data_IF_467539759424
#
_entry.id   IF_467539759424
#
_cell.length_a   1.000
_cell.length_b   1.000
_cell.length_c   1.000
_cell.angle_alpha   90.00
_cell.angle_beta   90.00
_cell.angle_gamma   90.00
#
_symmetry.space_group_name_H-M   'P 1'
#
loop_
_entity.id
_entity.type
_entity.pdbx_description
1 polymer ?
#
# COMPACT_ATOMS: atom_id res chain seq x y z
N UNK A 1 61.81 56.35 4.89
CA UNK A 1 61.30 56.99 4.07
C UNK A 1 61.04 56.63 2.48
N UNK A 2 60.19 57.21 1.73
CA UNK A 2 59.56 57.06 0.67
C UNK A 2 59.07 55.54 0.15
N UNK A 3 57.98 55.75 -0.04
CA UNK A 3 57.32 55.38 -0.97
C UNK A 3 55.74 55.26 -0.96
N UNK A 4 55.37 56.72 -0.77
CA UNK A 4 53.65 57.06 -0.67
C UNK A 4 53.73 57.99 -1.76
N UNK A 5 53.60 58.41 -3.07
CA UNK A 5 53.54 59.41 -3.83
C UNK A 5 53.12 58.56 -5.23
N UNK A 6 52.29 58.15 -5.93
CA UNK A 6 51.76 57.59 -7.14
C UNK A 6 51.03 56.88 -7.46
N UNK A 7 49.84 57.87 -7.05
CA UNK A 7 48.29 56.63 -7.67
C UNK A 7 47.42 57.72 -7.38
N UNK A 8 48.10 59.03 -7.98
CA UNK A 8 46.97 60.29 -7.99
C UNK A 8 46.90 60.64 -9.58
N UNK A 9 47.29 60.37 -10.60
CA UNK A 9 47.39 60.55 -11.82
C UNK A 9 46.66 60.03 -12.83
N UNK A 10 45.35 59.54 -12.48
CA UNK A 10 44.42 58.69 -13.50
C UNK A 10 43.07 58.74 -13.35
N UNK A 11 42.60 60.33 -12.61
CA UNK A 11 41.17 60.42 -12.72
C UNK A 11 41.76 61.22 -14.28
N UNK A 12 40.73 60.90 -15.26
CA UNK A 12 40.19 60.77 -16.22
C UNK A 12 39.04 62.00 -16.23
N UNK A 13 39.06 62.67 -15.99
CA UNK A 13 37.79 63.92 -15.82
C UNK A 13 36.38 63.40 -17.25
N UNK A 14 35.72 63.39 -16.45
CA UNK A 14 34.75 62.95 -18.05
C UNK A 14 33.90 64.13 -18.39
N UNK A 15 34.19 64.74 -20.23
CA UNK A 15 33.98 65.75 -20.01
C UNK A 15 32.25 65.88 -19.82
N UNK A 16 32.19 67.43 -19.09
CA UNK A 16 30.92 68.05 -18.71
C UNK A 16 29.49 67.68 -19.87
N UNK A 17 30.03 67.56 -21.40
CA UNK A 17 29.12 66.74 -22.31
C UNK A 17 28.37 65.53 -22.17
N UNK A 18 28.95 64.40 -21.51
CA UNK A 18 28.12 63.38 -21.58
C UNK A 18 27.60 63.07 -19.89
N UNK A 19 27.85 64.14 -18.81
CA UNK A 19 26.86 63.67 -17.60
C UNK A 19 25.72 64.37 -18.24
N UNK A 20 25.59 65.20 -19.14
CA UNK A 20 24.11 66.17 -19.57
C UNK A 20 23.21 65.34 -19.94
N UNK A 21 24.31 64.36 -20.76
CA UNK A 21 22.92 63.18 -21.64
C UNK A 21 22.55 62.16 -20.96
N UNK A 22 23.36 62.06 -19.71
CA UNK A 22 22.82 60.87 -18.53
C UNK A 22 21.74 61.67 -17.54
N UNK A 23 21.33 62.56 -17.53
CA UNK A 23 20.85 63.43 -16.88
C UNK A 23 19.39 64.06 -17.65
N UNK A 24 19.28 63.91 -18.49
CA UNK A 24 17.98 64.00 -19.83
C UNK A 24 17.66 62.27 -20.32
N UNK A 25 18.20 61.03 -20.24
CA UNK A 25 17.47 60.35 -20.37
C UNK A 25 17.30 59.69 -18.98
N UNK A 26 17.07 60.16 -17.91
CA UNK A 26 16.61 59.92 -16.63
C UNK A 26 14.93 60.57 -16.85
N UNK A 27 14.74 61.79 -17.41
CA UNK A 27 13.74 62.75 -17.13
C UNK A 27 12.83 62.41 -18.11
N UNK A 28 12.70 61.29 -19.20
CA UNK A 28 11.89 61.11 -20.03
C UNK A 28 11.85 59.75 -19.24
N UNK A 29 10.86 59.38 -18.26
CA UNK A 29 10.29 58.23 -17.49
C UNK A 29 9.84 57.70 -18.78
N UNK A 30 10.22 56.95 -19.61
CA UNK A 30 10.18 55.39 -19.99
C UNK A 30 10.43 54.16 -19.08
N UNK A 31 9.31 54.01 -17.94
CA UNK A 31 9.14 53.05 -17.35
C UNK A 31 9.07 51.76 -18.74
N UNK A 32 9.91 51.15 -19.27
CA UNK A 32 9.88 49.59 -19.72
C UNK A 32 9.63 49.33 -18.34
N UNK A 33 8.20 49.34 -18.53
CA UNK A 33 7.79 47.28 -17.52
C UNK A 33 9.11 46.09 -17.90
N UNK A 34 9.93 45.89 -17.05
CA UNK A 34 10.98 44.71 -16.98
C UNK A 34 9.87 43.66 -16.84
N UNK A 35 8.94 43.32 -17.40
CA UNK A 35 7.93 42.00 -17.27
C UNK A 35 9.35 41.00 -17.04
N UNK A 36 9.64 40.88 -15.96
CA UNK A 36 10.55 39.71 -15.49
C UNK A 36 9.46 38.74 -15.72
N UNK A 37 9.34 37.90 -17.12
CA UNK A 37 8.95 36.58 -17.52
C UNK A 37 10.07 35.66 -16.03
N UNK A 38 8.88 35.58 -15.23
CA UNK A 38 9.73 33.99 -14.15
C UNK A 38 9.94 33.15 -15.34
N UNK A 39 10.50 32.38 -16.17
CA UNK A 39 10.81 31.61 -17.23
C UNK A 39 10.03 30.42 -16.18
N UNK A 40 8.71 29.86 -16.52
CA UNK A 40 8.44 28.66 -16.37
C UNK A 40 8.93 27.66 -16.41
N UNK A 41 9.61 26.64 -15.59
CA UNK A 41 10.03 25.46 -15.14
C UNK A 41 9.70 24.58 -16.30
N UNK A 42 10.42 24.15 -17.41
CA UNK A 42 9.57 22.82 -17.92
C UNK A 42 9.64 21.38 -17.08
N UNK A 43 8.20 20.74 -16.93
CA UNK A 43 7.71 19.83 -16.45
C UNK A 43 8.68 18.68 -16.38
N UNK A 44 8.97 17.88 -15.25
CA UNK A 44 9.69 16.23 -15.76
C UNK A 44 8.56 15.74 -16.66
N UNK A 45 7.47 15.37 -16.50
CA UNK A 45 6.21 14.53 -16.69
C UNK A 45 4.95 15.32 -16.59
N UNK A 46 4.48 15.34 -17.78
CA UNK A 46 2.78 15.80 -18.27
C UNK A 46 2.21 14.71 -18.70
N UNK A 47 0.91 14.52 -17.73
CA UNK A 47 -0.39 13.97 -18.72
C UNK A 47 -0.91 15.11 -19.54
N UNK A 48 -1.89 14.49 -20.10
CA UNK A 48 -2.57 15.34 -21.50
C UNK A 48 -3.40 14.15 -21.55
N UNK A 49 -4.69 15.05 -22.52
CA UNK A 49 -5.55 14.26 -23.10
C UNK A 49 -6.56 13.35 -21.90
N UNK A 50 -6.52 14.09 -20.43
CA UNK A 50 -7.61 13.00 -19.85
C UNK A 50 -8.90 13.50 -19.30
N UNK A 51 -9.24 12.29 -18.33
CA UNK A 51 -10.54 12.76 -17.65
C UNK A 51 -9.86 12.72 -16.81
N UNK A 52 -9.43 13.98 -15.36
CA UNK A 52 -8.88 13.72 -14.40
C UNK A 52 -9.88 14.13 -13.34
N UNK A 53 -9.82 13.19 -12.29
CA UNK A 53 -10.45 13.87 -11.28
C UNK A 53 -9.50 14.08 -10.25
N UNK A 54 -9.96 15.75 -10.05
CA UNK A 54 -8.90 16.04 -9.17
C UNK A 54 -8.74 16.24 -7.24
N UNK A 55 -10.33 15.49 -7.49
CA UNK A 55 -10.58 15.82 -5.78
C UNK A 55 -10.65 17.26 -5.10
N UNK A 56 -10.29 17.76 -5.82
CA UNK A 56 -10.39 19.45 -5.65
C UNK A 56 -11.75 20.09 -6.05
N UNK A 57 -12.44 20.49 -4.49
CA UNK A 57 -14.18 21.00 -4.86
C UNK A 57 -13.89 22.03 -6.04
N UNK A 58 -13.49 22.81 -5.69
CA UNK A 58 -13.03 24.34 -6.33
C UNK A 58 -13.14 23.78 -7.90
N UNK A 59 -12.30 23.18 -8.20
CA UNK A 59 -11.67 22.64 -9.56
C UNK A 59 -11.82 20.89 -9.99
N UNK A 60 -13.19 20.06 -9.97
CA UNK A 60 -13.55 18.71 -9.54
C UNK A 60 -12.73 18.02 -10.64
N UNK A 61 -12.86 18.75 -12.06
CA UNK A 61 -11.77 18.16 -13.31
C UNK A 61 -10.82 19.23 -13.85
N UNK A 62 -9.63 18.16 -14.65
CA UNK A 62 -8.98 18.62 -15.39
C UNK A 62 -8.69 17.69 -16.49
N UNK A 63 -8.07 18.38 -17.96
CA UNK A 63 -7.42 17.30 -19.15
C UNK A 63 -6.13 17.24 -18.73
N UNK A 64 -5.06 18.01 -18.35
CA UNK A 64 -3.88 17.65 -18.11
C UNK A 64 -3.24 17.53 -16.68
N UNK A 65 -1.92 17.41 -16.33
CA UNK A 65 -1.35 17.77 -15.16
C UNK A 65 0.01 17.61 -15.51
N UNK A 66 0.68 18.69 -14.83
CA UNK A 66 2.38 18.67 -14.92
C UNK A 66 3.10 19.03 -13.51
N UNK A 67 3.86 17.93 -13.79
CA UNK A 67 4.36 17.57 -12.45
C UNK A 67 6.26 17.85 -12.78
N UNK A 68 6.80 18.69 -11.09
CA UNK A 68 8.30 18.93 -11.28
C UNK A 68 8.32 17.97 -9.81
N UNK A 69 9.53 17.95 -9.72
CA UNK A 69 10.18 16.95 -8.42
C UNK A 69 9.28 16.37 -7.68
N UNK A 70 8.34 15.51 -8.29
CA UNK A 70 7.72 15.12 -7.60
C UNK A 70 6.27 15.75 -7.06
N UNK A 71 6.43 16.65 -7.65
CA UNK A 71 4.97 17.52 -6.96
C UNK A 71 4.33 18.58 -8.35
N UNK A 72 2.87 18.25 -8.46
CA UNK A 72 1.91 18.69 -9.35
C UNK A 72 2.35 20.06 -9.25
N UNK A 73 2.67 20.78 -10.36
CA UNK A 73 3.18 22.07 -10.54
C UNK A 73 1.96 22.61 -11.10
N UNK A 74 1.25 22.35 -11.70
CA UNK A 74 -0.20 23.00 -13.07
C UNK A 74 -1.09 21.82 -13.04
N UNK A 75 -2.34 22.16 -13.01
CA UNK A 75 -3.23 21.49 -13.09
C UNK A 75 -4.74 22.28 -14.28
N UNK A 76 -5.15 21.61 -15.14
CA UNK A 76 -6.31 22.46 -16.30
C UNK A 76 -6.40 21.52 -17.73
N UNK A 77 -6.76 22.82 -18.79
CA UNK A 77 -6.67 21.88 -19.73
C UNK A 77 -5.68 21.64 -20.13
N UNK A 78 -5.55 20.95 -21.40
CA UNK A 78 -4.68 20.54 -22.43
C UNK A 78 -3.84 22.11 -22.50
N UNK A 79 -4.51 22.78 -23.00
CA UNK A 79 -3.87 24.39 -23.42
C UNK A 79 -2.69 24.90 -22.26
N UNK A 80 -3.64 24.92 -21.30
CA UNK A 80 -2.90 25.82 -20.14
C UNK A 80 -1.50 24.83 -19.78
N UNK A 81 -1.73 23.80 -20.50
CA UNK A 81 -0.33 23.12 -19.89
C UNK A 81 0.80 23.09 -20.93
N UNK A 82 0.62 23.22 -22.02
CA UNK A 82 1.82 23.44 -22.75
C UNK A 82 3.09 24.55 -22.63
N UNK A 83 3.07 24.72 -21.89
CA UNK A 83 4.10 26.00 -21.59
C UNK A 83 4.59 25.30 -20.09
N UNK A 84 4.44 24.36 -19.86
CA UNK A 84 5.11 23.81 -18.89
C UNK A 84 5.82 22.37 -19.48
N UNK A 85 5.97 22.02 -20.96
CA UNK A 85 6.85 21.27 -21.86
C UNK A 85 7.68 21.49 -22.66
N UNK A 86 8.94 21.06 -22.27
CA UNK A 86 10.22 21.25 -22.45
C UNK A 86 10.77 20.10 -23.49
N UNK A 87 11.97 20.08 -24.04
CA UNK A 87 12.66 19.67 -24.64
C UNK A 87 13.13 17.73 -23.85
N UNK A 88 13.10 18.19 -23.08
CA UNK A 88 13.12 16.78 -21.66
C UNK A 88 11.91 16.30 -21.27
N UNK A 89 11.29 17.08 -21.10
CA UNK A 89 9.49 16.53 -20.48
C UNK A 89 9.50 15.15 -21.06
N UNK A 90 8.74 14.52 -20.34
CA UNK A 90 7.78 13.21 -20.51
C UNK A 90 6.57 13.81 -21.04
N UNK A 91 5.96 13.43 -22.12
CA UNK A 91 4.76 13.47 -22.00
C UNK A 91 4.00 12.07 -22.31
N UNK A 92 2.53 12.03 -21.69
CA UNK A 92 1.85 10.49 -21.65
C UNK A 92 0.41 11.13 -22.11
N UNK A 93 -0.19 10.91 -23.07
CA UNK A 93 -1.64 11.12 -23.55
C UNK A 93 -2.52 10.24 -22.93
N UNK A 94 -3.03 10.67 -22.31
CA UNK A 94 -4.39 9.59 -21.78
C UNK A 94 -5.48 9.39 -22.46
N UNK A 95 -5.03 9.33 -23.39
CA UNK A 95 -6.69 8.97 -24.71
C UNK A 95 -8.03 9.00 -24.20
N UNK A 96 -8.16 10.47 -23.23
CA UNK A 96 -9.71 10.37 -22.73
C UNK A 96 -9.80 9.40 -21.31
N UNK A 97 -8.95 8.57 -21.28
CA UNK A 97 -8.76 7.79 -19.85
C UNK A 97 -8.90 8.88 -18.73
N UNK A 98 -9.49 7.77 -17.76
CA UNK A 98 -9.83 8.72 -16.37
C UNK A 98 -8.15 8.43 -15.54
N UNK A 99 -8.04 9.04 -15.08
CA UNK A 99 -7.15 9.29 -13.73
C UNK A 99 -7.75 10.12 -13.05
N UNK A 100 -7.08 9.94 -11.64
CA UNK A 100 -7.38 10.38 -10.04
C UNK A 100 -6.03 10.16 -9.42
N UNK A 101 -5.98 11.36 -8.08
CA UNK A 101 -5.21 10.88 -7.07
C UNK A 101 -5.15 9.00 -6.97
N UNK A 102 -3.77 8.43 -6.44
CA UNK A 102 -4.32 7.31 -5.78
C UNK A 102 -4.38 7.35 -4.09
N UNK A 103 -5.44 5.85 -4.16
CA UNK A 103 -6.06 5.96 -3.06
C UNK A 103 -5.06 5.52 -1.50
N UNK A 104 -5.11 6.81 -0.61
CA UNK A 104 -4.49 6.06 0.64
C UNK A 104 -5.15 5.70 1.72
N UNK A 105 -4.91 4.34 1.76
CA UNK A 105 -5.78 3.49 2.59
C UNK A 105 -4.96 4.03 4.28
N UNK A 106 -6.08 4.46 5.01
CA UNK A 106 -6.01 4.99 6.62
C UNK A 106 -5.47 3.89 7.31
N UNK A 107 -6.28 2.81 6.92
CA UNK A 107 -6.63 1.26 7.72
C UNK A 107 -6.32 -0.06 7.00
N UNK A 108 -4.94 -0.18 7.71
CA UNK A 108 -4.15 -1.74 7.17
C UNK A 108 -3.46 -2.51 7.90
N UNK A 109 -3.99 -3.45 8.02
CA UNK A 109 -3.00 -5.03 8.81
C UNK A 109 -2.21 -5.19 8.02
N UNK A 110 -0.85 -4.32 7.97
CA UNK A 110 0.18 -4.46 6.85
C UNK A 110 1.21 -5.66 7.78
N UNK A 111 1.10 -6.08 8.96
CA UNK A 111 2.26 -6.97 9.32
C UNK A 111 1.23 -8.88 9.30
N UNK A 112 -0.28 -7.96 9.90
CA UNK A 112 -1.24 -9.40 9.63
C UNK A 112 -1.35 -10.35 8.15
N UNK A 113 -1.21 -9.20 6.81
CA UNK A 113 -0.92 -9.74 5.61
C UNK A 113 0.45 -10.43 5.42
N UNK A 114 1.27 -9.91 6.17
CA UNK A 114 2.69 -10.30 6.14
C UNK A 114 2.85 -12.12 6.72
N UNK A 115 2.22 -11.98 7.90
CA UNK A 115 2.05 -13.16 8.70
C UNK A 115 1.55 -14.08 7.76
N UNK A 116 0.18 -13.58 7.10
CA UNK A 116 -0.93 -14.69 6.45
C UNK A 116 0.24 -15.08 4.87
N UNK A 117 1.09 -14.60 4.36
CA UNK A 117 1.82 -15.19 3.82
C UNK A 117 2.64 -16.63 3.72
N UNK A 118 3.04 -16.48 5.36
CA UNK A 118 3.96 -17.35 5.66
C UNK A 118 3.03 -18.27 6.52
N UNK A 119 1.87 -18.62 6.37
CA UNK A 119 0.70 -19.45 6.44
C UNK A 119 -0.17 -20.41 5.07
N UNK A 120 -0.35 -21.53 5.29
CA UNK A 120 -1.48 -21.69 4.36
C UNK A 120 -2.78 -21.19 4.03
N UNK A 121 -2.85 -20.40 2.94
CA UNK A 121 -3.70 -19.39 2.48
C UNK A 121 -5.10 -20.72 2.38
N UNK A 122 -6.05 -20.77 3.35
CA UNK A 122 -7.44 -21.35 2.98
C UNK A 122 -8.76 -20.95 2.55
N UNK A 123 -8.49 -19.55 2.24
CA UNK A 123 -9.32 -18.50 1.65
C UNK A 123 -10.44 -19.60 0.41
N UNK A 124 -9.99 -20.24 -0.09
CA UNK A 124 -10.39 -20.48 -1.47
C UNK A 124 -10.37 -21.96 -1.16
N UNK A 125 -10.56 -22.50 -0.21
CA UNK A 125 -10.98 -23.94 -0.36
C UNK A 125 -12.63 -23.73 0.03
N UNK A 126 -12.83 -24.97 -1.29
CA UNK A 126 -14.76 -25.64 -1.30
C UNK A 126 -15.02 -26.82 -0.48
N UNK A 127 -14.25 -27.24 0.10
CA UNK A 127 -14.10 -28.36 1.18
C UNK A 127 -13.33 -28.40 2.39
N UNK A 128 -13.49 -29.14 2.89
CA UNK A 128 -12.60 -29.62 4.09
C UNK A 128 -11.56 -30.54 3.51
N UNK A 129 -11.63 -31.57 3.06
CA UNK A 129 -10.86 -32.36 1.85
C UNK A 129 -9.41 -31.55 0.87
N UNK A 130 -10.41 -30.13 0.71
CA UNK A 130 -9.12 -29.57 0.02
C UNK A 130 -8.26 -28.72 1.01
N UNK A 131 -9.24 -28.57 2.02
CA UNK A 131 -7.88 -28.25 3.91
C UNK A 131 -7.10 -29.34 4.15
N UNK A 132 -7.19 -30.64 4.24
CA UNK A 132 -6.96 -31.68 4.86
C UNK A 132 -5.77 -31.75 3.92
N UNK A 133 -5.85 -32.04 2.30
CA UNK A 133 -4.87 -32.15 0.89
C UNK A 133 -3.94 -30.83 1.34
N UNK A 134 -3.87 -29.69 1.43
CA UNK A 134 -3.51 -28.58 1.69
C UNK A 134 -2.21 -28.90 2.62
N UNK A 135 -3.13 -29.37 3.67
CA UNK A 135 -2.03 -30.00 5.21
C UNK A 135 -1.08 -30.73 4.80
N UNK A 136 -1.69 -32.20 4.29
CA UNK A 136 -0.94 -32.94 3.73
C UNK A 136 0.33 -32.78 2.76
N UNK A 137 -0.20 -31.59 2.15
CA UNK A 137 1.04 -31.34 0.89
C UNK A 137 2.54 -30.72 2.18
N UNK A 138 1.78 -29.71 2.68
CA UNK A 138 2.78 -29.18 3.76
C UNK A 138 3.60 -29.91 4.75
N UNK A 139 3.21 -31.08 5.14
CA UNK A 139 3.98 -32.30 5.64
C UNK A 139 5.29 -32.56 4.92
N UNK A 140 4.87 -32.75 3.35
CA UNK A 140 6.33 -33.24 3.29
C UNK A 140 7.72 -32.35 2.79
N UNK A 141 7.36 -31.03 3.35
CA UNK A 141 8.33 -30.16 2.84
C UNK A 141 8.41 -29.67 4.58
N UNK A 142 7.85 -29.77 5.76
CA UNK A 142 8.04 -29.39 7.05
C UNK A 142 8.64 -30.19 7.52
N UNK A 143 9.34 -30.16 8.40
CA UNK A 143 9.91 -30.87 9.52
C UNK A 143 9.02 -31.96 10.59
N UNK A 144 8.73 -33.00 11.06
CA UNK A 144 8.16 -33.25 11.85
C UNK A 144 8.24 -32.50 13.29
N UNK A 145 7.20 -32.53 14.05
CA UNK A 145 7.30 -32.07 15.30
C UNK A 145 6.55 -30.29 15.32
N UNK A 146 7.11 -29.68 13.72
CA UNK A 146 6.97 -28.39 13.76
C UNK A 146 5.46 -27.96 12.75
N UNK A 147 5.49 -26.74 13.43
CA UNK A 147 3.47 -26.05 13.08
C UNK A 147 3.61 -26.29 11.58
N UNK A 148 1.83 -26.93 11.48
CA UNK A 148 1.79 -26.19 10.34
C UNK A 148 0.59 -25.37 10.54
N UNK A 149 0.96 -24.24 10.02
CA UNK A 149 -0.63 -22.95 10.17
C UNK A 149 -1.43 -22.49 9.19
N UNK A 150 -2.20 -22.66 9.63
CA UNK A 150 -3.09 -22.05 8.39
C UNK A 150 -4.24 -20.92 8.56
N UNK A 151 -4.88 -20.37 7.51
CA UNK A 151 -5.77 -19.51 7.76
C UNK A 151 -7.00 -19.18 7.06
N UNK A 152 -7.69 -19.13 6.92
CA UNK A 152 -8.98 -18.37 5.93
C UNK A 152 -10.09 -19.38 5.66
N UNK A 153 -10.11 -20.66 6.01
CA UNK A 153 -10.76 -21.61 6.66
C UNK A 153 -12.76 -20.90 6.32
N UNK A 154 -13.62 -21.42 5.92
CA UNK A 154 -15.20 -20.58 6.50
C UNK A 154 -16.08 -22.06 5.86
N UNK A 155 -16.86 -22.69 6.94
CA UNK A 155 -18.21 -23.82 6.48
C UNK A 155 -18.84 -23.65 5.43
N UNK A 156 -19.23 -22.08 5.70
CA UNK A 156 -20.53 -21.67 4.75
C UNK A 156 -19.45 -21.72 2.85
N UNK A 157 -18.99 -21.46 3.03
CA UNK A 157 -18.25 -21.68 1.52
C UNK A 157 -18.00 -23.09 1.06
N UNK A 158 -18.63 -24.29 1.92
CA UNK A 158 -17.86 -25.43 1.23
C UNK A 158 -19.24 -26.00 0.98
N UNK A 159 -18.69 -26.63 -0.33
CA UNK A 159 -20.05 -27.27 -1.14
C UNK A 159 -20.56 -28.34 -0.54
N UNK A 160 -20.30 -29.06 0.67
CA UNK A 160 -20.71 -30.19 1.51
C UNK A 160 -20.16 -29.84 3.27
N UNK A 161 -20.97 -30.09 4.08
CA UNK A 161 -20.78 -30.73 5.33
C UNK A 161 -19.35 -31.60 4.99
N UNK A 162 -18.14 -31.61 6.34
CA UNK A 162 -17.42 -31.79 6.16
C UNK A 162 -17.61 -33.63 6.92
N UNK A 163 -16.90 -34.47 6.64
CA UNK A 163 -17.29 -36.45 7.18
C UNK A 163 -16.08 -36.93 7.63
N UNK A 164 -16.01 -37.38 9.07
CA UNK A 164 -17.55 -36.89 10.03
C UNK A 164 -17.42 -35.67 10.39
N UNK A 165 -18.30 -34.95 11.35
CA UNK A 165 -18.49 -34.10 12.15
C UNK A 165 -19.50 -33.85 13.14
N UNK A 166 -19.34 -32.69 13.84
CA UNK A 166 -19.99 -32.40 14.54
C UNK A 166 -20.54 -31.24 14.83
N UNK A 167 -21.99 -30.84 14.82
CA UNK A 167 -23.02 -29.70 14.58
C UNK A 167 -22.37 -28.51 12.85
N UNK A 168 -22.10 -29.49 12.40
CA UNK A 168 -21.11 -29.13 10.50
C UNK A 168 -20.03 -28.86 10.86
N UNK A 169 -19.13 -29.25 11.68
CA UNK A 169 -18.12 -28.73 11.46
C UNK A 169 -17.46 -30.09 11.52
N UNK A 170 -16.15 -29.85 11.40
CA UNK A 170 -14.90 -31.10 11.35
C UNK A 170 -14.37 -31.35 12.53
N UNK A 171 -13.87 -32.92 12.50
CA UNK A 171 -13.03 -33.12 13.68
C UNK A 171 -11.90 -33.64 13.41
N UNK A 172 -11.34 -33.50 14.09
CA UNK A 172 -9.93 -34.13 14.14
C UNK A 172 -9.80 -35.12 13.25
N UNK A 173 -10.68 -36.06 13.27
CA UNK A 173 -10.01 -37.49 12.25
C UNK A 173 -9.18 -37.36 11.10
N UNK A 174 -9.73 -36.75 10.42
CA UNK A 174 -8.92 -36.44 9.15
C UNK A 174 -7.48 -35.51 9.37
N UNK A 175 -7.45 -35.09 9.69
CA UNK A 175 -6.43 -33.95 9.98
C UNK A 175 -5.40 -34.69 10.61
N UNK A 176 -5.70 -35.55 11.58
CA UNK A 176 -4.78 -36.70 12.54
C UNK A 176 -4.09 -37.81 11.55
N UNK A 177 -4.86 -38.03 10.55
CA UNK A 177 -4.41 -39.34 9.08
C UNK A 177 -3.55 -37.92 8.34
N UNK A 178 -3.60 -36.88 7.74
CA UNK A 178 -2.96 -35.96 7.11
C UNK A 178 -1.74 -35.69 7.56
N UNK A 179 -1.50 -35.53 8.98
CA UNK A 179 -0.75 -34.99 9.68
C UNK A 179 -0.12 -35.18 11.02
N UNK A 180 0.26 -36.75 10.88
CA UNK A 180 0.01 -37.90 12.20
C UNK A 180 2.00 -36.96 13.53
N UNK A 181 2.80 -36.28 12.57
CA UNK A 181 3.87 -35.94 13.12
C UNK A 181 3.63 -34.37 12.87
N UNK A 182 3.06 -33.68 12.72
CA UNK A 182 2.89 -32.41 12.79
C UNK A 182 1.69 -31.61 13.66
N UNK A 183 1.67 -30.56 14.39
CA UNK A 183 0.65 -29.81 15.43
C UNK A 183 0.19 -28.93 14.11
N UNK A 184 -1.22 -28.93 13.98
CA UNK A 184 -1.89 -28.21 13.00
C UNK A 184 -2.76 -27.16 13.85
N UNK A 185 -2.96 -25.99 13.69
CA UNK A 185 -3.90 -24.78 13.84
C UNK A 185 -4.24 -24.26 12.43
N UNK A 186 -5.45 -24.18 12.30
CA UNK A 186 -6.46 -23.53 11.53
C UNK A 186 -7.07 -22.54 11.87
N UNK A 187 -6.90 -21.26 11.24
CA UNK A 187 -7.77 -19.86 11.86
C UNK A 187 -8.79 -20.07 11.01
N UNK A 188 -10.24 -19.65 11.25
CA UNK A 188 -11.00 -18.96 10.96
C UNK A 188 -11.10 -18.10 10.20
N UNK A 189 -11.85 -17.54 8.53
CA UNK A 189 -11.75 -16.60 8.35
C UNK A 189 -12.27 -15.10 9.15
N UNK A 190 -13.37 -15.75 10.20
CA UNK A 190 -13.79 -14.46 10.87
C UNK A 190 -12.40 -14.28 12.09
N UNK A 191 -11.44 -14.92 12.35
CA UNK A 191 -11.03 -14.77 13.54
C UNK A 191 -11.28 -15.01 15.13
N UNK A 192 -12.72 -15.35 14.55
CA UNK A 192 -13.40 -16.23 15.91
C UNK A 192 -13.51 -17.49 16.17
N UNK A 193 -12.73 -18.37 15.47
CA UNK A 193 -12.72 -20.06 15.75
C UNK A 193 -11.35 -20.38 14.90
N UNK A 194 -10.85 -21.67 16.02
CA UNK A 194 -9.73 -22.16 15.62
C UNK A 194 -10.18 -23.83 14.94
N UNK A 195 -9.06 -23.95 14.20
CA UNK A 195 -9.29 -25.99 14.12
C UNK A 195 -7.56 -26.19 14.62
N UNK A 196 -7.40 -27.27 15.32
CA UNK A 196 -6.43 -27.79 15.83
C UNK A 196 -6.78 -29.19 16.07
N UNK A 197 -5.44 -30.05 15.25
CA UNK A 197 -5.59 -31.36 15.20
C UNK A 197 -5.14 -32.00 16.82
N UNK A 198 -5.26 -33.50 16.92
CA UNK A 198 -5.21 -34.05 18.69
C UNK A 198 -3.39 -33.75 19.10
N UNK A 199 -2.31 -33.67 17.66
CA UNK A 199 -0.89 -33.53 18.40
C UNK A 199 -0.90 -31.66 18.85
N UNK A 200 -1.94 -30.99 18.10
CA UNK A 200 -1.72 -29.57 18.97
C UNK A 200 -2.17 -29.44 19.75
N UNK A 201 -3.68 -29.75 20.14
CA UNK A 201 -4.40 -30.19 21.42
C UNK A 201 -3.71 -30.88 22.44
N UNK A 202 -3.16 -31.57 22.27
CA UNK A 202 -1.95 -32.60 23.44
C UNK A 202 -0.93 -31.62 23.86
N UNK A 203 -0.53 -30.84 22.81
CA UNK A 203 0.36 -29.90 23.43
C UNK A 203 0.51 -28.85 24.00
N UNK A 204 -1.14 -28.60 23.73
CA UNK A 204 -1.54 -27.51 24.72
C UNK A 204 -2.24 -27.96 25.93
N UNK A 205 -2.17 -29.13 26.22
CA UNK A 205 -2.83 -30.32 27.61
C UNK A 205 -4.40 -29.81 27.51
N UNK A 206 -5.14 -29.88 26.27
CA UNK A 206 -6.17 -30.12 25.92
C UNK A 206 -6.56 -31.43 25.95
N UNK A 207 -8.16 -32.02 26.24
CA UNK A 207 -8.63 -33.19 26.62
C UNK A 207 -10.00 -33.12 27.06
N UNK A 208 -10.56 -34.68 27.33
CA UNK A 208 -11.70 -35.00 27.44
C UNK A 208 -12.34 -34.21 28.49
N UNK A 209 -11.44 -33.41 29.76
CA UNK A 209 -11.58 -33.03 31.05
C UNK A 209 -11.45 -31.74 30.95
N UNK A 210 -11.11 -31.40 29.89
CA UNK A 210 -10.47 -29.55 29.71
C UNK A 210 -11.98 -28.88 29.59
N UNK A 211 -12.49 -28.18 30.28
CA UNK A 211 -13.43 -26.89 30.42
C UNK A 211 -13.50 -26.07 29.83
N UNK A 212 -14.92 -25.60 28.91
CA UNK A 212 -14.83 -24.52 28.73
C UNK A 212 -14.40 -22.92 29.07
N UNK A 213 -13.26 -22.41 28.47
CA UNK A 213 -13.03 -21.06 29.33
C UNK A 213 -13.94 -19.87 29.23
N UNK A 214 -13.77 -18.71 30.16
CA UNK A 214 -15.01 -17.77 30.15
C UNK A 214 -14.90 -17.64 28.87
N UNK A 215 -16.08 -17.08 28.24
CA UNK A 215 -16.72 -16.37 27.18
C UNK A 215 -15.93 -17.31 25.93
N UNK A 216 -15.41 -18.92 26.04
CA UNK A 216 -15.05 -19.16 25.04
C UNK A 216 -16.01 -20.81 24.83
N UNK A 217 -15.51 -21.31 23.82
CA UNK A 217 -16.28 -22.91 23.70
C UNK A 217 -15.17 -23.77 23.06
N UNK A 218 -15.53 -25.00 24.15
CA UNK A 218 -14.48 -25.93 22.98
C UNK A 218 -15.82 -27.08 22.50
N UNK A 219 -15.60 -27.49 21.46
CA UNK A 219 -16.62 -28.28 20.35
C UNK A 219 -15.95 -29.88 20.82
N UNK A 220 -16.95 -30.44 21.60
CA UNK A 220 -16.85 -31.90 21.49
C UNK A 220 -18.05 -32.89 21.22
N UNK A 221 -17.49 -33.70 20.97
CA UNK A 221 -18.75 -34.93 20.72
C UNK A 221 -19.18 -35.07 21.72
N UNK A 222 -20.18 -36.56 21.38
CA UNK A 222 -21.19 -37.15 21.98
C UNK A 222 -20.28 -37.87 23.20
N UNK A 223 -19.22 -38.30 23.55
CA UNK A 223 -17.88 -38.94 24.19
C UNK A 223 -17.60 -38.01 24.89
N UNK A 224 -17.63 -36.56 24.99
CA UNK A 224 -16.86 -35.35 25.62
C UNK A 224 -15.52 -35.49 25.04
N UNK A 225 -15.19 -35.41 23.82
CA UNK A 225 -13.52 -35.44 23.44
C UNK A 225 -13.53 -34.33 22.40
N UNK A 226 -12.94 -33.42 22.62
CA UNK A 226 -12.93 -32.61 21.95
C UNK A 226 -12.39 -32.75 20.26
N UNK A 227 -13.11 -32.14 19.61
CA UNK A 227 -13.33 -32.06 18.01
C UNK A 227 -12.09 -31.63 17.27
N UNK A 228 -11.37 -30.72 18.02
CA UNK A 228 -10.07 -29.78 17.57
C UNK A 228 -11.21 -28.38 16.84
N UNK A 229 -12.33 -27.99 16.97
CA UNK A 229 -12.45 -26.99 17.25
C UNK A 229 -12.88 -26.11 18.27
N UNK A 230 -12.43 -24.98 18.17
CA UNK A 230 -12.54 -23.52 19.72
C UNK A 230 -13.10 -22.54 19.08
N UNK A 231 -14.00 -21.99 19.87
CA UNK A 231 -15.05 -20.56 19.24
C UNK A 231 -14.32 -19.68 20.14
N UNK A 232 -14.43 -18.62 19.58
CA UNK A 232 -14.07 -17.13 20.97
C UNK A 232 -12.91 -18.12 21.51
N UNK A 233 -12.63 -17.11 22.94
CA UNK A 233 -11.72 -17.17 23.54
C UNK A 233 -11.97 -17.87 25.17
#
# INVERSE_FOLDING_TARGET
MHKTLSLISKLRLIPCQKMLAILIGCLMGVCIPLTVHGQQRAAELVLVGGNIYTVDQARPHAEAVAVYQGRIVAIGSDRSILPFIGPETQVIDLKGKFAMPGFIEGHAHFVGLGESMMMLNLHQAKTWEEIVSQVAKATRTTPPGEWIIGRGWHQSKWDHAPSPNVNGYPTDFNMNLAAPDHPVLLTHASGHMSFANEYAMRLAGVDADTTNPKGGEIIKDEFGKPTGIFIDK
#
